data_IF_131077888538
#
_entry.id   IF_131077888538
#
_cell.length_a   1.000
_cell.length_b   1.000
_cell.length_c   1.000
_cell.angle_alpha   90.00
_cell.angle_beta   90.00
_cell.angle_gamma   90.00
#
_symmetry.space_group_name_H-M   'P 1'
#
loop_
_entity.id
_entity.type
_entity.pdbx_description
1 polymer ?
#
# COMPACT_ATOMS: atom_id res chain seq x y z
N UNK A 1 12.74 23.38 9.49
CA UNK A 1 13.09 22.02 8.69
C UNK A 1 14.16 21.33 9.37
N UNK A 2 15.22 22.12 9.58
CA UNK A 2 16.32 21.42 10.05
C UNK A 2 15.66 20.50 11.46
N UNK A 3 14.90 21.20 12.42
CA UNK A 3 14.85 20.71 13.73
C UNK A 3 14.28 18.93 13.67
N UNK A 4 13.66 19.04 12.46
CA UNK A 4 12.79 17.82 11.63
C UNK A 4 13.58 16.74 11.46
N UNK A 5 14.64 17.14 11.27
CA UNK A 5 15.75 16.16 10.45
C UNK A 5 16.55 15.64 11.49
N UNK A 6 17.03 16.25 12.59
CA UNK A 6 17.36 16.30 14.06
C UNK A 6 17.05 15.51 14.91
N UNK A 7 15.52 15.30 14.77
CA UNK A 7 14.78 14.57 15.35
C UNK A 7 14.73 12.74 14.94
N UNK A 8 14.71 13.45 13.51
CA UNK A 8 14.75 11.81 13.11
C UNK A 8 16.08 11.12 13.05
N UNK A 9 16.61 11.19 13.29
CA UNK A 9 18.49 11.34 13.72
C UNK A 9 18.47 10.70 14.88
N UNK A 10 17.68 10.72 15.53
CA UNK A 10 17.61 10.30 16.89
C UNK A 10 16.95 8.94 17.22
N UNK A 11 16.30 8.51 16.21
CA UNK A 11 15.27 7.59 16.11
C UNK A 11 16.74 6.41 15.83
N UNK A 12 16.57 5.52 16.58
CA UNK A 12 17.41 4.06 16.29
C UNK A 12 16.15 2.98 15.52
N UNK A 13 16.87 2.94 14.40
CA UNK A 13 15.81 2.20 13.21
C UNK A 13 15.37 1.08 13.64
N UNK A 14 16.37 -0.06 14.07
CA UNK A 14 15.89 -1.30 14.28
C UNK A 14 14.69 -1.16 15.79
N UNK A 15 14.95 -0.60 16.90
CA UNK A 15 13.97 -0.20 17.68
C UNK A 15 13.06 0.11 17.54
N UNK A 16 13.07 1.09 16.79
CA UNK A 16 11.41 2.04 16.07
C UNK A 16 11.15 1.07 15.47
N UNK A 17 11.52 0.67 14.78
CA UNK A 17 10.79 -0.61 13.11
C UNK A 17 10.10 -2.04 13.92
N UNK A 18 10.65 -1.99 14.99
CA UNK A 18 10.23 -3.31 15.63
C UNK A 18 8.57 -2.46 16.82
N UNK A 19 9.20 -1.47 17.40
CA UNK A 19 8.07 -0.88 18.28
C UNK A 19 6.69 -0.85 17.34
N UNK A 20 6.54 -0.57 15.80
CA UNK A 20 5.99 0.09 15.15
C UNK A 20 5.33 -1.31 14.29
N UNK A 21 5.83 -2.62 14.52
CA UNK A 21 5.57 -3.42 13.54
C UNK A 21 6.03 -3.37 12.54
N UNK A 22 6.70 -2.35 11.81
CA UNK A 22 7.63 -2.11 10.30
C UNK A 22 8.96 -2.65 10.01
N UNK A 23 9.12 -3.54 11.27
CA UNK A 23 10.08 -4.63 11.25
C UNK A 23 9.41 -5.78 10.69
N UNK A 24 10.39 -6.91 9.74
CA UNK A 24 9.70 -7.95 8.96
C UNK A 24 9.42 -8.87 10.05
N UNK A 25 8.41 -9.01 11.39
CA UNK A 25 7.58 -9.87 11.71
C UNK A 25 6.46 -10.39 11.13
N UNK A 26 7.26 -11.01 9.91
CA UNK A 26 5.63 -11.71 8.95
C UNK A 26 5.13 -13.05 9.14
N UNK A 27 4.07 -12.36 10.75
CA UNK A 27 3.72 -13.60 11.12
C UNK A 27 1.73 -12.90 10.73
N UNK A 28 2.19 -11.92 9.98
CA UNK A 28 0.16 -11.33 9.39
C UNK A 28 -0.53 -12.71 8.64
N UNK A 29 0.28 -13.17 7.85
CA UNK A 29 -0.54 -14.66 6.83
C UNK A 29 -0.04 -16.22 7.20
N UNK A 30 1.44 -15.83 7.85
CA UNK A 30 2.17 -16.86 7.77
C UNK A 30 1.11 -18.29 8.48
N UNK A 31 0.54 -18.11 9.48
CA UNK A 31 -0.86 -19.18 10.23
C UNK A 31 -1.73 -19.29 8.85
N UNK A 32 -2.12 -18.12 7.85
CA UNK A 32 -3.03 -18.41 7.24
C UNK A 32 -2.81 -19.19 5.76
N UNK A 33 -1.81 -19.12 5.31
CA UNK A 33 -0.74 -19.35 3.82
C UNK A 33 -1.58 -20.06 2.90
N UNK A 34 -2.56 -19.72 2.15
CA UNK A 34 -3.47 -21.17 1.25
C UNK A 34 -3.70 -20.51 0.25
N UNK A 35 -3.81 -21.12 -0.85
CA UNK A 35 -4.31 -20.45 -2.01
C UNK A 35 -5.54 -19.82 -2.12
N UNK A 36 -6.43 -20.07 -0.92
CA UNK A 36 -7.50 -18.66 -1.07
C UNK A 36 -6.81 -17.77 -0.48
N UNK A 37 -6.28 -17.46 0.45
CA UNK A 37 -5.50 -16.23 0.99
C UNK A 37 -4.87 -15.78 -0.16
N UNK A 38 -4.11 -16.59 -1.05
CA UNK A 38 -3.53 -15.59 -1.98
C UNK A 38 -4.09 -15.04 -2.94
N UNK A 39 -4.89 -15.80 -3.42
CA UNK A 39 -6.46 -15.38 -4.53
C UNK A 39 -7.62 -13.95 -3.92
N UNK A 40 -7.53 -13.96 -2.66
CA UNK A 40 -8.17 -13.51 -1.63
C UNK A 40 -7.28 -11.61 -1.92
N UNK A 41 -5.90 -11.90 -1.36
CA UNK A 41 -4.66 -10.75 -1.72
C UNK A 41 -4.81 -10.33 -3.01
N UNK A 42 -4.91 -11.02 -4.10
CA UNK A 42 -4.68 -10.14 -5.55
C UNK A 42 -6.08 -9.83 -5.47
N UNK A 43 -7.41 -10.12 -5.53
CA UNK A 43 -8.81 -9.81 -5.62
C UNK A 43 -8.64 -8.55 -5.00
N UNK A 44 -8.09 -8.51 -3.60
CA UNK A 44 -8.12 -6.83 -2.72
C UNK A 44 -6.88 -5.76 -3.25
N UNK A 45 -6.08 -6.16 -4.24
CA UNK A 45 -5.06 -5.34 -4.79
C UNK A 45 -5.66 -4.79 -5.70
N UNK A 46 -6.32 -5.55 -6.68
CA UNK A 46 -6.77 -5.32 -7.75
C UNK A 46 -7.79 -4.19 -7.85
N UNK A 47 -9.11 -4.24 -6.55
CA UNK A 47 -9.66 -3.30 -6.17
C UNK A 47 -8.91 -2.30 -5.40
N UNK A 48 -8.11 -2.16 -4.77
CA UNK A 48 -7.04 -1.03 -4.59
C UNK A 48 -6.47 -0.25 -5.55
N UNK A 49 -6.16 -1.15 -6.83
CA UNK A 49 -5.75 -0.78 -8.23
C UNK A 49 -6.31 0.24 -8.60
N UNK A 50 -7.40 -0.37 -8.94
CA UNK A 50 -9.06 0.53 -9.33
C UNK A 50 -8.84 1.85 -8.81
N UNK A 51 -9.15 1.58 -7.68
CA UNK A 51 -9.46 3.47 -6.80
C UNK A 51 -8.36 4.13 -6.66
N UNK A 52 -7.52 3.39 -6.57
CA UNK A 52 -6.40 4.55 -7.25
C UNK A 52 -6.21 4.82 -8.10
N UNK A 53 -6.41 4.38 -9.15
CA UNK A 53 -6.72 5.35 -10.44
C UNK A 53 -8.08 6.26 -10.78
N UNK A 54 -8.71 6.21 -9.57
CA UNK A 54 -10.32 6.64 -9.62
C UNK A 54 -9.74 7.80 -9.02
N UNK A 55 -10.17 9.42 -9.85
CA UNK A 55 -9.99 10.68 -9.69
C UNK A 55 -10.43 11.22 -8.70
N UNK A 56 -12.08 10.77 -8.69
CA UNK A 56 -12.80 10.64 -7.21
C UNK A 56 -11.91 10.56 -6.18
N UNK A 57 -11.69 9.41 -5.95
CA UNK A 57 -10.72 8.47 -4.66
C UNK A 57 -9.67 9.71 -3.97
N UNK A 58 -9.01 10.12 -5.34
CA UNK A 58 -7.74 11.11 -4.88
C UNK A 58 -8.73 12.43 -4.38
N UNK A 59 -9.93 12.73 -4.72
CA UNK A 59 -10.01 14.12 -4.82
C UNK A 59 -11.06 13.37 -3.01
N UNK A 60 -11.10 12.82 -2.91
CA UNK A 60 -12.14 12.02 -1.09
C UNK A 60 -10.93 12.07 -0.46
N UNK A 61 -9.87 11.40 -0.76
CA UNK A 61 -8.38 11.33 0.59
C UNK A 61 -8.17 13.09 0.19
N UNK A 62 -7.86 13.81 -0.62
CA UNK A 62 -7.54 15.29 -0.44
C UNK A 62 -8.30 15.47 0.84
N UNK A 63 -9.67 15.61 0.20
CA UNK A 63 -10.81 16.35 1.08
C UNK A 63 -10.86 16.15 2.78
N UNK A 64 -10.78 15.07 2.62
CA UNK A 64 -10.44 14.49 4.43
C UNK A 64 -9.08 14.82 4.62
N UNK A 65 -7.97 14.51 4.26
CA UNK A 65 -6.65 15.16 4.72
C UNK A 65 -6.70 17.02 5.43
N UNK A 66 -7.36 17.19 4.50
CA UNK A 66 -7.31 19.13 4.22
C UNK A 66 -8.87 19.33 5.51
N UNK A 67 -9.65 18.48 5.59
CA UNK A 67 -10.30 18.60 7.50
C UNK A 67 -9.71 18.53 8.15
N UNK A 68 -8.52 17.51 8.44
CA UNK A 68 -7.95 17.13 9.57
C UNK A 68 -6.97 18.34 10.01
N UNK A 69 -6.52 18.74 8.70
CA UNK A 69 -5.30 19.59 8.63
C UNK A 69 -5.98 20.73 9.46
N UNK A 70 -7.39 21.39 9.60
CA UNK A 70 -8.34 22.36 10.43
C UNK A 70 -8.06 22.09 11.77
N UNK A 71 -7.67 21.17 12.54
CA UNK A 71 -7.59 20.92 13.66
C UNK A 71 -5.91 20.81 14.23
N UNK A 72 -5.42 21.58 13.09
CA UNK A 72 -3.64 21.28 13.53
C UNK A 72 -3.64 22.79 13.97
N UNK A 73 -4.00 23.45 15.45
CA UNK A 73 -3.77 24.66 15.79
C UNK A 73 -2.26 25.22 15.13
N UNK A 74 -2.25 26.54 14.75
CA UNK A 74 -1.13 27.11 14.96
C UNK A 74 -0.33 27.00 13.40
N UNK A 75 -1.12 25.45 12.93
CA UNK A 75 -0.32 24.80 11.72
C UNK A 75 -1.45 24.67 10.07
N UNK A 76 -2.43 24.94 10.74
CA UNK A 76 -3.48 24.59 9.34
C UNK A 76 -3.14 24.84 7.84
N UNK A 77 -2.23 26.04 7.70
CA UNK A 77 -1.87 26.63 6.26
C UNK A 77 -1.16 26.00 6.25
N UNK A 78 0.28 25.55 6.89
CA UNK A 78 1.29 24.90 6.67
C UNK A 78 0.48 23.64 6.11
N UNK A 79 -0.35 22.69 6.90
CA UNK A 79 -0.83 21.01 6.95
C UNK A 79 -0.87 21.37 5.44
N UNK A 80 -2.13 21.95 4.90
CA UNK A 80 -3.07 22.03 3.73
C UNK A 80 -2.05 22.38 2.62
N UNK A 81 -1.23 23.03 2.64
CA UNK A 81 0.08 22.68 1.63
C UNK A 81 0.64 21.73 1.34
N UNK A 82 0.99 21.15 2.51
CA UNK A 82 1.43 19.77 2.31
C UNK A 82 0.61 18.80 1.97
N UNK A 83 -0.26 18.51 2.48
CA UNK A 83 -1.97 17.96 1.78
C UNK A 83 -1.34 18.22 0.16
N UNK A 84 -1.94 19.17 -0.20
CA UNK A 84 -1.93 19.31 -1.58
C UNK A 84 -0.54 19.06 -2.44
N UNK A 85 0.65 19.18 -1.84
CA UNK A 85 1.75 18.82 -2.39
C UNK A 85 2.12 17.76 -2.40
N UNK A 86 2.13 16.82 -1.21
CA UNK A 86 2.78 15.81 -1.73
C UNK A 86 1.79 14.29 -2.06
N UNK A 87 0.15 14.39 -1.17
CA UNK A 87 -0.32 13.07 -1.80
C UNK A 87 -0.95 12.96 -2.78
N UNK A 88 -1.10 13.86 -3.97
CA UNK A 88 -1.24 13.24 -5.41
C UNK A 88 0.10 12.82 -5.87
N UNK A 89 1.23 13.06 -5.08
CA UNK A 89 2.61 12.27 -5.70
C UNK A 89 2.74 10.97 -5.21
N UNK A 90 2.45 10.88 -3.78
CA UNK A 90 2.61 9.42 -2.84
C UNK A 90 1.19 8.58 -3.58
N UNK A 91 0.25 8.93 -4.09
CA UNK A 91 -0.55 8.93 -4.81
C UNK A 91 -0.53 7.40 -5.92
N UNK A 92 0.24 8.70 -7.05
CA UNK A 92 0.77 8.34 -8.29
C UNK A 92 2.11 6.98 -7.88
N UNK A 93 2.81 7.24 -7.01
CA UNK A 93 4.09 6.72 -6.24
C UNK A 93 3.31 5.49 -6.33
N UNK A 94 2.48 4.71 -5.41
CA UNK A 94 1.86 4.01 -4.87
C UNK A 94 0.81 3.07 -5.97
N UNK A 95 0.60 3.68 -6.83
CA UNK A 95 0.06 3.04 -8.14
C UNK A 95 1.11 2.51 -8.64
N UNK A 96 2.01 3.41 -9.01
CA UNK A 96 3.69 2.50 -9.53
C UNK A 96 4.12 1.66 -8.70
N UNK A 97 4.35 1.50 -7.61
CA UNK A 97 5.41 0.28 -6.52
C UNK A 97 4.22 -0.81 -6.42
N UNK A 98 2.54 -0.61 -6.40
CA UNK A 98 1.73 -1.78 -6.77
C UNK A 98 1.69 -2.15 -8.23
N UNK A 99 2.01 -1.71 -9.40
CA UNK A 99 2.35 -2.06 -10.64
C UNK A 99 3.61 -3.48 -10.86
N UNK A 100 4.54 -2.71 -9.76
CA UNK A 100 5.68 -3.13 -10.31
C UNK A 100 6.25 -4.24 -9.26
N UNK A 101 5.66 -4.17 -8.32
CA UNK A 101 5.71 -5.73 -7.44
C UNK A 101 4.67 -6.14 -6.83
N UNK A 102 4.75 -7.64 -6.60
CA UNK A 102 3.52 -8.42 -5.82
C UNK A 102 4.10 -8.40 -4.66
N UNK A 103 2.95 -7.32 -4.16
CA UNK A 103 2.35 -7.25 -2.82
C UNK A 103 1.86 -8.50 -2.11
N UNK A 104 1.04 -9.50 -2.47
CA UNK A 104 0.78 -10.67 -2.12
C UNK A 104 1.93 -11.28 -1.78
N UNK A 105 3.19 -11.51 -2.63
CA UNK A 105 4.22 -12.09 -1.86
C UNK A 105 5.14 -11.40 -1.02
N UNK A 106 5.17 -10.25 -1.07
CA UNK A 106 5.66 -9.48 -0.22
C UNK A 106 5.30 -9.72 1.24
N UNK A 107 4.02 -9.71 1.35
CA UNK A 107 2.71 -9.69 2.77
C UNK A 107 3.21 -11.00 2.90
N UNK A 108 4.07 -11.99 2.13
CA UNK A 108 3.74 -13.47 2.28
C UNK A 108 2.26 -14.11 2.17
N UNK A 109 1.31 -13.53 1.86
CA UNK A 109 -0.78 -13.89 1.72
C UNK A 109 0.19 -15.19 0.44
N UNK A 110 0.98 -14.89 -0.83
CA UNK A 110 1.08 -15.89 -2.02
C UNK A 110 2.67 -16.36 -1.35
N UNK A 111 3.23 -17.66 -2.21
CA UNK A 111 4.61 -18.29 -2.62
C UNK A 111 5.81 -17.18 -3.22
N UNK A 112 6.59 -17.06 -3.06
CA UNK A 112 7.44 -16.13 -3.68
C UNK A 112 7.90 -16.55 -5.08
N UNK A 113 7.33 -17.74 -5.38
CA UNK A 113 7.16 -18.52 -6.70
C UNK A 113 6.27 -18.19 -7.63
N UNK A 114 4.85 -17.48 -7.09
CA UNK A 114 3.46 -17.49 -7.78
C UNK A 114 3.71 -16.37 -8.45
N UNK A 115 4.34 -15.79 -9.64
CA UNK A 115 3.76 -14.62 -10.58
C UNK A 115 2.52 -14.78 -10.75
N UNK A 116 1.51 -14.10 -10.56
CA UNK A 116 0.21 -13.47 -11.23
C UNK A 116 0.05 -15.28 -12.21
N UNK A 117 -0.81 -15.90 -12.12
CA UNK A 117 -1.27 -16.65 -12.61
C UNK A 117 -2.64 -16.52 -13.17
N UNK A 118 -2.90 -15.15 -13.90
CA UNK A 118 -3.90 -14.80 -14.57
C UNK A 118 -4.37 -15.10 -15.44
N UNK A 119 -3.02 -15.32 -15.98
CA UNK A 119 -3.22 -16.08 -17.72
C UNK A 119 -3.40 -17.65 -17.70
N UNK A 120 -2.87 -18.27 -16.77
CA UNK A 120 -2.75 -19.19 -16.80
C UNK A 120 -4.16 -20.40 -17.02
N UNK A 121 -5.27 -19.97 -16.17
CA UNK A 121 -6.33 -20.37 -15.95
C UNK A 121 -7.16 -20.60 -17.35
N UNK A 122 -7.13 -19.56 -18.03
CA UNK A 122 -7.96 -19.13 -19.02
C UNK A 122 -7.06 -20.78 -20.15
N UNK A 123 -5.93 -20.39 -20.56
CA UNK A 123 -5.29 -22.03 -21.00
C UNK A 123 -6.32 -23.12 -20.82
N UNK A 124 -6.19 -23.33 -19.36
CA UNK A 124 -6.46 -24.89 -18.74
C UNK A 124 -7.90 -25.07 -19.03
N UNK A 125 -8.64 -23.78 -19.10
CA UNK A 125 -10.13 -23.96 -19.70
C UNK A 125 -10.39 -24.57 -21.06
N UNK A 126 -9.25 -24.32 -21.82
CA UNK A 126 -10.09 -24.06 -23.50
C UNK A 126 -9.56 -25.68 -23.91
N UNK A 127 -8.94 -26.82 -23.56
CA UNK A 127 -8.20 -27.40 -23.37
C UNK A 127 -8.69 -28.93 -22.76
N UNK A 128 -10.18 -28.90 -21.90
CA UNK A 128 -11.30 -29.47 -21.65
C UNK A 128 -12.36 -29.86 -22.76
N UNK A 129 -12.52 -29.24 -23.80
CA UNK A 129 -13.50 -29.95 -24.28
C UNK A 129 -12.98 -29.77 -25.60
N UNK A 130 -12.06 -30.40 -26.15
CA UNK A 130 -11.32 -30.97 -27.16
C UNK A 130 -10.91 -32.70 -26.73
#
# INVERSE_FOLDING_TARGET
>A
MQLLFTKITEIKPEEFCKQYGLCRDIALFSSVRSDSTCVFCHHLLDEVMSKLKDPDAEFEIIQILIKECNKIEGHVQQCKRLVLQYIPLILVNGEKFLEKNDICALVQACDASQKRAVGSFLEAGLLSDA
#
